data_IF_949261372960
#
_entry.id   IF_949261372960
#
_cell.length_a   1.000
_cell.length_b   1.000
_cell.length_c   1.000
_cell.angle_alpha   90.00
_cell.angle_beta   90.00
_cell.angle_gamma   90.00
#
_symmetry.space_group_name_H-M   'P 1'
#
loop_
_entity.id
_entity.type
_entity.pdbx_description
1 polymer ?
#
# COMPACT_ATOMS: atom_id res chain seq x y z
N UNK A 1 -15.39 48.88 47.77
CA UNK A 1 -15.67 49.03 46.19
C UNK A 1 -14.82 47.96 45.71
N UNK A 2 -16.21 47.37 44.82
CA UNK A 2 -15.80 46.17 44.08
C UNK A 2 -14.46 45.30 43.52
N UNK A 3 -14.21 44.37 43.95
CA UNK A 3 -13.12 43.57 43.46
C UNK A 3 -13.69 42.74 42.30
N UNK A 4 -13.01 43.07 40.62
CA UNK A 4 -13.26 42.20 39.85
C UNK A 4 -12.85 41.42 39.97
N UNK A 5 -13.45 40.01 39.85
CA UNK A 5 -13.31 38.62 39.08
C UNK A 5 -12.75 38.59 38.09
N UNK A 6 -11.86 38.42 37.16
CA UNK A 6 -11.19 38.55 35.61
C UNK A 6 -11.58 36.92 35.69
N UNK A 7 -13.12 36.21 34.80
CA UNK A 7 -12.83 34.83 34.35
C UNK A 7 -12.40 34.55 33.04
N UNK A 8 -11.55 34.20 33.27
CA UNK A 8 -10.55 33.49 31.63
C UNK A 8 -11.38 32.32 31.58
N UNK A 9 -12.90 32.34 30.65
CA UNK A 9 -13.18 31.24 29.91
C UNK A 9 -12.06 30.55 28.24
N UNK A 10 -11.88 29.47 28.80
CA UNK A 10 -10.47 28.74 28.16
C UNK A 10 -11.98 27.99 27.23
N UNK A 11 -11.69 28.63 25.96
CA UNK A 11 -12.89 27.78 24.77
C UNK A 11 -12.08 26.64 24.30
N UNK A 12 -11.91 25.38 24.55
CA UNK A 12 -11.54 24.15 23.69
C UNK A 12 -12.14 24.43 22.92
N UNK A 13 -11.54 24.51 21.38
CA UNK A 13 -12.22 24.18 20.29
C UNK A 13 -12.05 22.72 19.88
N UNK A 14 -12.85 21.99 19.68
CA UNK A 14 -12.58 20.23 19.78
C UNK A 14 -12.64 20.78 17.85
N UNK A 15 -11.64 20.71 17.42
CA UNK A 15 -11.01 20.95 16.07
C UNK A 15 -11.67 18.77 15.62
N UNK A 16 -12.65 18.96 15.00
CA UNK A 16 -12.46 17.36 14.48
C UNK A 16 -11.66 17.18 13.79
N UNK A 17 -10.80 16.38 13.88
CA UNK A 17 -9.82 15.72 13.18
C UNK A 17 -10.22 15.11 12.10
N UNK A 18 -10.57 15.69 10.73
CA UNK A 18 -11.12 14.41 9.89
C UNK A 18 -10.37 13.50 9.51
N UNK A 19 -10.82 12.55 9.77
CA UNK A 19 -9.66 10.90 9.24
C UNK A 19 -9.31 11.09 7.84
N UNK A 20 -7.36 12.12 8.12
CA UNK A 20 -6.66 11.07 7.38
C UNK A 20 -6.85 9.99 6.97
N UNK A 21 -6.83 9.02 6.43
CA UNK A 21 -6.19 7.67 6.22
C UNK A 21 -5.08 7.78 6.39
N UNK A 22 -3.93 7.07 7.11
CA UNK A 22 -2.87 7.35 7.55
C UNK A 22 -2.26 5.97 7.24
N UNK A 23 -2.28 5.39 6.03
CA UNK A 23 -1.30 3.97 5.85
C UNK A 23 0.12 4.18 6.36
N UNK A 24 0.50 3.55 6.76
CA UNK A 24 2.12 3.20 6.63
C UNK A 24 2.60 2.73 5.34
N UNK A 25 3.38 3.47 4.41
CA UNK A 25 3.54 3.16 2.61
C UNK A 25 4.98 2.79 2.96
N UNK A 26 5.35 2.38 2.32
CA UNK A 26 6.91 1.57 2.02
C UNK A 26 6.69 1.63 0.65
N UNK A 27 7.96 2.40 0.13
CA UNK A 27 7.98 2.71 -1.72
C UNK A 27 9.39 2.50 -1.94
N UNK A 28 9.75 1.76 -2.83
CA UNK A 28 11.40 1.81 -3.65
C UNK A 28 11.12 2.13 -5.12
N UNK A 29 12.10 2.75 -5.96
CA UNK A 29 12.14 2.84 -7.45
C UNK A 29 13.74 2.72 -7.65
N UNK A 30 13.33 1.57 -8.49
CA UNK A 30 15.17 1.32 -9.46
C UNK A 30 14.56 1.77 -10.79
N UNK A 31 15.25 3.12 -10.85
CA UNK A 31 15.22 3.60 -12.40
C UNK A 31 16.31 2.69 -13.40
N UNK A 32 16.08 2.72 -14.89
CA UNK A 32 16.41 1.56 -15.68
C UNK A 32 16.65 2.38 -16.80
N UNK A 33 15.73 2.53 -17.90
CA UNK A 33 15.79 3.30 -18.88
C UNK A 33 16.35 2.37 -20.22
N UNK A 34 16.27 0.97 -20.04
CA UNK A 34 16.42 0.18 -21.36
C UNK A 34 15.95 -1.20 -21.04
N UNK A 35 14.95 -1.05 -21.72
CA UNK A 35 13.83 -2.54 -21.53
C UNK A 35 14.76 -3.70 -21.98
N UNK A 36 15.90 -3.37 -21.93
CA UNK A 36 16.50 -4.85 -22.49
C UNK A 36 17.55 -5.55 -21.89
N UNK A 37 17.83 -4.23 -20.40
CA UNK A 37 18.54 -4.87 -19.46
C UNK A 37 17.58 -5.06 -18.13
N UNK A 38 17.86 -5.89 -17.24
CA UNK A 38 17.09 -6.17 -16.16
C UNK A 38 18.26 -5.18 -15.31
N UNK A 39 17.25 -4.37 -14.21
CA UNK A 39 18.36 -3.68 -13.42
C UNK A 39 18.37 -4.14 -12.56
N UNK A 40 18.95 -4.23 -11.15
CA UNK A 40 19.40 -4.61 -10.02
C UNK A 40 18.56 -3.81 -8.78
N UNK A 41 17.16 -4.61 -8.51
CA UNK A 41 16.15 -4.24 -7.51
C UNK A 41 16.50 -3.47 -5.88
N UNK A 42 17.91 -2.65 -5.94
CA UNK A 42 18.32 -2.15 -4.55
C UNK A 42 17.11 -1.81 -3.50
N UNK A 43 16.59 -0.47 -4.31
CA UNK A 43 15.63 0.44 -3.46
C UNK A 43 14.28 -0.38 -3.17
N UNK A 44 13.95 -1.33 -4.35
CA UNK A 44 12.67 -1.64 -4.44
C UNK A 44 12.95 -3.09 -3.20
N UNK A 45 13.41 -3.64 -3.61
CA UNK A 45 14.07 -5.34 -2.33
C UNK A 45 14.35 -4.42 -0.88
N UNK A 46 15.07 -3.01 -0.92
CA UNK A 46 15.21 -2.38 0.46
C UNK A 46 13.50 -2.11 1.19
N UNK A 47 12.75 -1.72 0.54
CA UNK A 47 11.42 -0.82 0.64
C UNK A 47 10.70 -2.25 1.00
N UNK A 48 10.52 -3.36 0.25
CA UNK A 48 10.25 -4.40 0.55
C UNK A 48 10.28 -5.17 1.94
N UNK A 49 12.36 -5.32 2.15
CA UNK A 49 12.80 -5.41 3.38
C UNK A 49 12.16 -4.92 4.62
N UNK A 50 12.12 -3.51 4.32
CA UNK A 50 11.38 -2.25 5.52
C UNK A 50 9.87 -2.74 5.12
N UNK A 51 9.17 -2.68 4.49
CA UNK A 51 7.28 -3.63 4.98
C UNK A 51 7.67 -4.59 5.88
N UNK A 52 8.46 -6.14 5.01
CA UNK A 52 8.07 -7.10 5.63
C UNK A 52 8.76 -7.39 7.15
N UNK A 53 9.78 -5.98 7.02
CA UNK A 53 9.82 -5.95 9.09
C UNK A 53 9.05 -5.56 9.91
N UNK A 54 7.81 -5.28 9.64
CA UNK A 54 6.73 -4.67 10.57
C UNK A 54 5.73 -6.04 10.32
N UNK A 55 5.93 -7.01 9.96
CA UNK A 55 5.17 -8.01 9.93
C UNK A 55 5.92 -9.74 10.62
N UNK A 56 4.74 -10.39 10.63
CA UNK A 56 5.08 -11.65 10.99
C UNK A 56 4.49 -12.58 10.15
N UNK A 57 4.60 -13.81 9.72
CA UNK A 57 3.94 -15.04 9.13
C UNK A 57 3.12 -14.79 7.99
N UNK A 58 3.50 -13.36 7.39
CA UNK A 58 2.80 -13.55 5.89
C UNK A 58 2.78 -14.31 4.61
N UNK A 59 1.79 -14.19 3.80
CA UNK A 59 2.41 -14.91 2.53
C UNK A 59 2.33 -14.12 1.45
N UNK A 60 2.94 -14.57 0.40
CA UNK A 60 3.44 -14.28 -0.96
C UNK A 60 3.58 -14.89 -1.45
N UNK A 61 2.27 -14.34 -3.17
CA UNK A 61 2.66 -14.84 -3.96
C UNK A 61 2.95 -14.35 -5.44
N UNK A 62 3.49 -15.26 -5.92
CA UNK A 62 4.43 -14.91 -7.03
C UNK A 62 4.51 -15.30 -8.37
N UNK A 63 2.83 -16.53 -9.01
CA UNK A 63 2.67 -16.77 -9.60
C UNK A 63 3.64 -17.64 -10.42
N UNK A 64 4.72 -17.84 -10.00
CA UNK A 64 5.38 -19.45 -10.33
C UNK A 64 4.70 -20.56 -10.43
N UNK A 65 3.63 -20.53 -10.18
CA UNK A 65 2.79 -22.19 -10.12
C UNK A 65 1.34 -21.69 -10.76
N UNK A 66 1.56 -20.42 -11.55
CA UNK A 66 0.16 -19.97 -11.92
C UNK A 66 0.60 -19.57 -13.37
N UNK A 67 -1.09 -19.90 -14.07
CA UNK A 67 -0.55 -19.80 -16.02
C UNK A 67 -2.33 -19.14 -16.06
N UNK A 68 -2.00 -18.19 -17.66
CA UNK A 68 -3.59 -17.93 -18.09
C UNK A 68 -4.07 -16.36 -17.82
N UNK A 69 -5.73 -16.18 -17.74
CA UNK A 69 -6.26 -14.95 -17.26
C UNK A 69 -6.95 -14.87 -15.80
N UNK A 70 -7.50 -13.88 -15.83
CA UNK A 70 -8.36 -13.18 -15.32
C UNK A 70 -9.99 -14.50 -15.33
N UNK A 71 -10.34 -14.72 -14.88
CA UNK A 71 -10.38 -14.58 -12.87
C UNK A 71 -9.21 -16.28 -12.36
N UNK A 72 -8.33 -14.92 -11.70
CA UNK A 72 -6.83 -16.20 -11.31
C UNK A 72 -6.89 -16.47 -9.81
N UNK A 73 -7.20 -17.33 -9.55
CA UNK A 73 -6.99 -17.65 -7.69
C UNK A 73 -6.00 -17.78 -7.64
N UNK A 74 -5.57 -17.30 -6.18
CA UNK A 74 -4.72 -16.74 -5.08
C UNK A 74 -4.08 -17.19 -4.10
N UNK A 75 -2.86 -18.13 -3.97
CA UNK A 75 -2.71 -18.56 -2.47
C UNK A 75 -1.71 -18.15 -1.66
N UNK A 76 -1.64 -17.22 -0.44
CA UNK A 76 -0.92 -16.90 0.24
C UNK A 76 -0.42 -17.80 1.22
N UNK A 77 -1.08 -19.31 1.51
CA UNK A 77 -0.80 -20.05 2.68
C UNK A 77 -1.77 -19.22 3.80
N UNK A 78 -0.96 -19.50 4.94
CA UNK A 78 -1.64 -19.23 5.96
C UNK A 78 -2.50 -17.67 6.06
N UNK A 79 -1.83 -17.05 5.48
CA UNK A 79 -2.29 -15.23 4.95
C UNK A 79 -3.63 -15.57 4.19
N UNK A 80 -3.59 -16.28 3.48
CA UNK A 80 -5.85 -16.79 3.10
C UNK A 80 -4.94 -16.95 1.57
N UNK A 81 -6.55 -16.84 0.96
CA UNK A 81 -6.48 -16.33 -0.60
C UNK A 81 -7.02 -15.78 -1.18
N UNK A 82 -7.23 -15.01 -2.06
CA UNK A 82 -7.74 -14.31 -3.45
C UNK A 82 -7.89 -14.88 -4.44
N UNK A 83 -9.06 -13.84 -5.38
CA UNK A 83 -9.26 -14.08 -6.44
C UNK A 83 -8.85 -12.36 -7.45
N UNK A 84 -7.77 -12.85 -8.15
CA UNK A 84 -7.48 -11.98 -9.40
C UNK A 84 -8.40 -11.24 -10.65
N UNK A 85 -9.55 -10.68 -10.45
CA UNK A 85 -10.43 -9.87 -11.28
C UNK A 85 -9.63 -9.24 -12.42
N UNK A 86 -10.50 -9.24 -13.91
CA UNK A 86 -10.21 -7.70 -14.48
C UNK A 86 -9.34 -8.01 -15.36
N UNK A 87 -8.61 -7.54 -15.90
CA UNK A 87 -7.45 -7.08 -16.85
C UNK A 87 -6.05 -8.01 -16.44
N UNK A 88 -5.89 -9.05 -17.65
CA UNK A 88 -4.24 -9.41 -17.62
C UNK A 88 -4.19 -10.59 -17.68
N UNK A 89 -3.14 -11.00 -17.91
CA UNK A 89 -2.76 -12.92 -17.15
C UNK A 89 -1.48 -12.94 -16.90
N UNK A 90 -0.92 -14.21 -16.59
CA UNK A 90 0.33 -14.69 -16.07
C UNK A 90 1.02 -15.00 -17.65
N UNK A 91 2.24 -13.77 -17.46
CA UNK A 91 3.46 -13.27 -18.73
C UNK A 91 4.44 -14.40 -18.09
N UNK A 92 5.30 -14.44 -18.39
CA UNK A 92 6.58 -15.06 -18.60
C UNK A 92 7.68 -13.82 -19.44
N UNK A 93 8.72 -13.78 -18.27
CA UNK A 93 9.84 -12.88 -18.86
C UNK A 93 9.89 -12.79 -20.35
N UNK A 94 10.57 -11.39 -20.74
CA UNK A 94 10.37 -11.13 -22.29
C UNK A 94 11.55 -10.02 -22.53
N UNK A 95 11.85 -9.61 -23.17
CA UNK A 95 12.85 -8.83 -24.41
C UNK A 95 12.24 -7.32 -23.86
N UNK A 96 10.99 -7.10 -22.93
CA UNK A 96 10.33 -5.45 -23.55
C UNK A 96 10.22 -4.88 -21.94
N UNK A 97 11.37 -5.37 -21.56
CA UNK A 97 11.11 -4.47 -19.47
C UNK A 97 10.52 -4.94 -18.30
N UNK A 98 9.87 -6.38 -19.35
CA UNK A 98 8.99 -6.62 -18.23
C UNK A 98 9.70 -8.24 -17.25
N UNK A 99 10.12 -8.41 -16.46
CA UNK A 99 10.11 -9.53 -15.75
C UNK A 99 10.04 -9.81 -14.23
N UNK A 100 9.95 -10.87 -14.03
CA UNK A 100 9.77 -11.23 -12.46
C UNK A 100 10.41 -11.02 -11.57
N UNK A 101 10.25 -10.77 -10.62
CA UNK A 101 11.15 -9.78 -9.53
C UNK A 101 10.25 -10.50 -7.68
N UNK A 102 11.36 -10.22 -6.74
CA UNK A 102 12.84 -10.39 -6.97
C UNK A 102 13.75 -11.87 -7.54
N UNK A 103 12.26 -12.56 -8.09
CA UNK A 103 13.27 -13.68 -8.84
C UNK A 103 12.27 -14.50 -9.02
N UNK A 104 12.27 -15.62 -10.10
CA UNK A 104 11.02 -15.98 -11.12
C UNK A 104 11.41 -16.31 -12.29
N UNK A 105 10.10 -16.52 -12.91
CA UNK A 105 10.27 -16.26 -14.37
C UNK A 105 8.62 -16.08 -14.63
N UNK A 106 7.89 -15.29 -13.86
CA UNK A 106 6.47 -15.57 -14.22
C UNK A 106 6.22 -14.13 -13.15
N UNK A 107 5.04 -13.86 -13.80
CA UNK A 107 4.23 -12.44 -13.21
C UNK A 107 3.39 -12.29 -13.76
N UNK A 108 2.40 -11.51 -13.37
CA UNK A 108 0.86 -10.71 -13.84
C UNK A 108 1.05 -9.68 -14.79
N UNK A 109 0.77 -9.99 -15.88
CA UNK A 109 0.96 -8.80 -17.34
C UNK A 109 -0.06 -8.20 -17.76
N UNK A 110 -0.33 -7.22 -17.63
CA UNK A 110 -1.36 -6.14 -17.65
C UNK A 110 -1.47 -4.91 -18.95
N UNK A 111 -1.85 -5.17 -19.85
CA UNK A 111 -2.11 -4.05 -20.57
C UNK A 111 -2.91 -2.64 -20.30
N UNK A 112 -2.32 -1.51 -20.64
CA UNK A 112 -2.27 -0.30 -20.18
C UNK A 112 -3.64 0.35 -20.88
N UNK A 113 -4.38 0.82 -20.85
CA UNK A 113 -5.54 1.55 -21.80
C UNK A 113 -6.30 0.39 -23.03
N UNK A 114 -7.00 -0.25 -22.32
CA UNK A 114 -7.36 -1.49 -22.92
C UNK A 114 -9.05 -1.73 -22.28
N UNK A 115 -9.17 -0.95 -21.38
CA UNK A 115 -10.41 -1.02 -20.99
C UNK A 115 -10.72 -2.18 -20.10
N UNK A 116 -10.23 -2.09 -18.57
CA UNK A 116 -10.85 -1.95 -17.16
C UNK A 116 -9.60 -2.63 -16.12
N UNK A 117 -9.60 -1.41 -15.06
CA UNK A 117 -8.56 -2.03 -13.64
C UNK A 117 -8.47 -3.11 -13.41
N UNK A 118 -7.40 -4.43 -13.00
CA UNK A 118 -8.09 -5.40 -12.54
C UNK A 118 -7.80 -5.10 -11.33
N UNK A 119 -8.37 -5.94 -10.11
CA UNK A 119 -8.46 -5.86 -9.16
C UNK A 119 -8.03 -7.31 -8.21
N UNK A 120 -7.55 -7.44 -6.81
CA UNK A 120 -7.63 -8.10 -5.98
C UNK A 120 -8.59 -8.80 -5.21
N UNK A 121 -9.57 -9.34 -5.06
CA UNK A 121 -10.93 -9.78 -4.46
C UNK A 121 -9.64 -10.74 -3.14
N UNK A 122 -10.06 -10.54 -1.84
CA UNK A 122 -9.33 -11.34 -0.79
C UNK A 122 -10.60 -11.76 0.12
N UNK A 123 -10.29 -13.15 0.74
CA UNK A 123 -11.14 -13.94 1.26
C UNK A 123 -11.29 -13.28 2.36
N UNK A 124 -10.29 -12.42 3.28
CA UNK A 124 -9.96 -12.46 4.49
C UNK A 124 -9.90 -10.59 4.67
N UNK A 125 -10.47 -9.72 5.78
CA UNK A 125 -9.89 -8.20 5.78
C UNK A 125 -7.90 -8.28 6.39
N UNK A 126 -7.83 -7.68 5.24
CA UNK A 126 -6.60 -7.47 5.13
C UNK A 126 -6.11 -5.83 6.04
N UNK A 127 -4.60 -6.29 6.86
CA UNK A 127 -4.03 -5.08 6.81
C UNK A 127 -2.72 -4.47 6.60
N UNK A 128 -2.31 -5.53 5.90
CA UNK A 128 -0.96 -4.91 5.01
C UNK A 128 -1.26 -5.76 3.28
N UNK A 129 -1.26 -5.09 2.61
CA UNK A 129 -0.55 -5.45 1.29
C UNK A 129 0.52 -4.90 0.49
N UNK A 130 1.47 -5.27 -0.13
CA UNK A 130 2.55 -4.93 -0.81
C UNK A 130 2.73 -5.56 -2.20
N UNK A 131 3.23 -5.10 -3.33
CA UNK A 131 4.02 -5.53 -4.50
C UNK A 131 5.03 -5.10 -4.91
N UNK A 132 5.46 -6.09 -5.77
CA UNK A 132 6.95 -5.67 -7.11
C UNK A 132 5.69 -5.00 -8.67
N UNK A 133 6.08 -3.76 -8.57
CA UNK A 133 5.63 -3.31 -10.35
C UNK A 133 6.88 -2.98 -11.08
N UNK A 134 7.12 -3.57 -12.48
CA UNK A 134 7.81 -3.54 -13.44
C UNK A 134 7.39 -2.51 -14.47
N UNK A 135 8.39 -2.11 -15.16
CA UNK A 135 8.25 -1.21 -16.26
C UNK A 135 6.70 -0.07 -16.16
N UNK A 136 6.67 0.19 -14.98
CA UNK A 136 5.49 1.38 -14.97
C UNK A 136 5.93 3.20 -15.03
N UNK A 137 5.78 3.43 -15.93
CA UNK A 137 5.44 5.04 -15.90
C UNK A 137 5.99 5.60 -17.14
N UNK A 138 6.67 4.76 -18.38
CA UNK A 138 7.32 5.10 -19.42
C UNK A 138 6.20 6.13 -20.22
N UNK A 139 5.17 5.79 -19.91
CA UNK A 139 4.02 6.24 -21.20
C UNK A 139 3.25 7.96 -20.00
N UNK A 140 3.99 8.04 -19.02
CA UNK A 140 3.28 9.02 -18.08
C UNK A 140 2.50 9.03 -17.34
N UNK A 141 1.89 7.78 -17.27
CA UNK A 141 0.72 7.25 -16.30
C UNK A 141 0.26 7.47 -15.20
N UNK A 142 0.22 7.38 -14.29
CA UNK A 142 -0.44 7.26 -12.80
C UNK A 142 -0.96 6.16 -12.22
N UNK A 143 -0.40 4.93 -11.42
CA UNK A 143 -0.73 3.90 -11.03
C UNK A 143 -1.69 4.63 -9.71
N UNK A 144 -2.87 4.46 -9.39
CA UNK A 144 -3.61 4.55 -8.05
C UNK A 144 -3.95 3.34 -7.63
N UNK A 145 -4.08 3.20 -6.14
CA UNK A 145 -4.78 1.88 -5.50
C UNK A 145 -5.74 2.56 -4.84
N UNK A 146 -6.86 1.53 -5.34
CA UNK A 146 -7.94 2.18 -4.47
C UNK A 146 -8.47 1.03 -3.62
N UNK A 147 -8.85 1.18 -2.39
CA UNK A 147 -8.96 -0.08 -0.98
C UNK A 147 -10.59 0.41 -0.90
N UNK A 148 -10.70 -0.97 -0.94
CA UNK A 148 -12.35 -0.86 0.18
C UNK A 148 -12.31 -2.38 0.88
N UNK A 149 -13.50 -2.16 2.02
CA UNK A 149 -13.83 -3.21 2.72
C UNK A 149 -15.33 -2.93 2.56
N UNK A 150 -16.05 -4.82 2.08
CA UNK A 150 -17.10 -4.63 2.11
C UNK A 150 -18.16 -3.80 1.14
N UNK A 151 -17.23 -3.48 0.12
CA UNK A 151 -17.89 -2.51 -1.01
C UNK A 151 -17.89 -1.32 -0.97
N UNK A 152 -17.18 -0.64 0.01
CA UNK A 152 -16.99 0.48 0.71
C UNK A 152 -15.92 0.92 0.67
N UNK A 153 -15.57 2.26 -0.27
CA UNK A 153 -13.81 2.65 -0.26
C UNK A 153 -13.50 2.79 0.88
N UNK A 154 -12.39 2.62 1.65
CA UNK A 154 -12.18 3.10 2.28
C UNK A 154 -10.38 3.78 3.01
N UNK A 155 -9.85 3.78 1.41
CA UNK A 155 -8.23 3.84 1.19
C UNK A 155 -8.33 4.37 -0.35
N UNK A 156 -7.42 5.57 -0.62
CA UNK A 156 -6.60 5.75 -1.93
C UNK A 156 -5.21 6.10 -2.11
N UNK A 157 -4.16 5.42 -2.44
CA UNK A 157 -3.12 5.25 -2.83
C UNK A 157 -2.25 5.89 -3.78
N UNK A 158 -1.86 6.65 -4.25
CA UNK A 158 -0.98 7.14 -5.06
C UNK A 158 0.40 5.85 -5.15
N UNK A 159 1.17 5.40 -6.38
CA UNK A 159 2.29 5.09 -6.29
C UNK A 159 2.80 5.57 -6.94
N UNK A 160 4.42 6.06 -6.33
CA UNK A 160 5.30 6.23 -7.06
C UNK A 160 6.17 5.28 -8.21
N UNK A 161 6.00 6.20 -9.30
CA UNK A 161 6.62 5.05 -10.22
C UNK A 161 8.09 5.98 -10.60
N UNK A 162 8.32 5.31 -11.97
CA UNK A 162 10.10 5.78 -12.50
C UNK A 162 10.02 7.10 -12.92
N UNK A 163 10.68 7.97 -13.54
CA UNK A 163 9.63 9.06 -14.33
C UNK A 163 10.22 8.53 -15.68
N UNK A 164 9.36 9.53 -16.73
CA UNK A 164 9.18 9.01 -18.55
C UNK A 164 10.28 8.45 -19.01
N UNK A 165 11.41 9.13 -18.64
CA UNK A 165 12.63 8.78 -19.49
C UNK A 165 13.60 7.62 -18.85
N UNK A 166 12.99 7.51 -17.56
CA UNK A 166 14.26 6.00 -17.24
C UNK A 166 13.27 4.92 -16.60
N UNK A 167 12.09 4.81 -16.77
CA UNK A 167 10.73 4.01 -16.80
C UNK A 167 11.09 2.34 -17.51
N UNK A 168 11.36 2.49 -18.53
CA UNK A 168 11.55 1.43 -18.83
C UNK A 168 12.07 0.48 -18.54
N UNK A 169 11.53 -1.16 -17.82
CA UNK A 169 12.12 -2.00 -17.61
C UNK A 169 12.67 -1.15 -15.65
N UNK A 170 12.00 -0.21 -15.52
CA UNK A 170 12.32 -0.19 -14.11
C UNK A 170 11.23 -0.97 -12.89
N UNK A 171 12.02 -1.06 -12.01
CA UNK A 171 11.12 -1.87 -10.86
C UNK A 171 11.25 -0.84 -9.52
N UNK A 172 9.88 -1.02 -9.57
CA UNK A 172 9.19 -0.36 -8.43
C UNK A 172 8.88 -1.66 -6.75
N UNK A 173 8.59 -1.09 -6.05
CA UNK A 173 8.29 -1.54 -4.76
C UNK A 173 7.38 -0.84 -3.79
N UNK A 174 5.99 -1.03 -4.00
CA UNK A 174 4.91 -0.65 -3.25
C UNK A 174 4.15 -1.56 -1.82
N UNK A 175 4.33 -1.18 -0.99
CA UNK A 175 3.63 -1.89 0.40
C UNK A 175 2.48 -0.73 1.22
N UNK A 176 1.73 -0.99 1.93
CA UNK A 176 1.32 -0.54 2.49
C UNK A 176 0.62 -1.18 4.18
N UNK A 177 0.56 -0.62 5.36
CA UNK A 177 0.34 -1.17 6.47
C UNK A 177 -0.94 -0.18 6.70
N UNK A 178 -2.70 -0.60 7.02
CA UNK A 178 -3.36 0.25 7.32
C UNK A 178 -2.63 0.07 9.38
N UNK A 179 -2.73 1.26 9.49
CA UNK A 179 -2.78 2.11 11.06
C UNK A 179 -3.90 1.67 12.01
N UNK A 180 -5.14 1.46 11.35
CA UNK A 180 -6.21 1.14 12.16
C UNK A 180 -7.27 -0.07 11.42
N UNK A 181 -7.91 -0.19 12.62
CA UNK A 181 -9.13 -1.24 11.77
C UNK A 181 -10.04 -0.56 10.72
N UNK A 182 -10.40 0.57 10.93
CA UNK A 182 -11.21 1.13 9.47
C UNK A 182 -10.70 1.39 8.43
N UNK A 183 -9.11 1.36 8.56
CA UNK A 183 -8.63 1.18 7.26
C UNK A 183 -7.75 -0.39 6.61
N UNK A 184 -8.67 -0.94 7.35
CA UNK A 184 -8.25 -2.42 6.55
C UNK A 184 -9.26 -2.62 5.62
N UNK A 185 -9.00 -3.60 4.67
CA UNK A 185 -9.45 -4.05 3.06
C UNK A 185 -9.65 -5.47 2.89
N UNK A 186 -10.92 -5.66 2.13
CA UNK A 186 -10.62 -6.68 1.63
C UNK A 186 -10.84 -6.91 -0.06
N UNK A 187 -10.45 -5.64 -0.85
CA UNK A 187 -10.24 -5.37 -2.03
C UNK A 187 -9.47 -4.30 -2.19
N UNK A 188 -8.41 -4.18 -3.02
CA UNK A 188 -7.47 -4.17 -3.69
C UNK A 188 -8.01 -3.80 -5.37
N UNK A 189 -8.21 -2.48 -6.11
CA UNK A 189 -8.19 -1.90 -7.10
C UNK A 189 -6.60 -1.52 -7.61
N UNK A 190 -6.51 -1.50 -8.84
CA UNK A 190 -5.64 -1.01 -9.37
C UNK A 190 -5.85 0.10 -10.60
N UNK A 191 -6.03 1.44 -10.20
CA UNK A 191 -6.30 2.38 -11.72
C UNK A 191 -5.42 2.90 -12.21
N UNK A 192 -5.04 2.89 -13.77
CA UNK A 192 -4.35 3.40 -14.45
C UNK A 192 -4.84 4.20 -15.35
N UNK A 193 -4.14 5.63 -15.34
CA UNK A 193 -4.85 6.41 -16.14
C UNK A 193 -4.78 7.08 -17.47
N UNK A 194 -3.51 6.36 -18.12
CA UNK A 194 -3.22 6.87 -19.73
C UNK A 194 -2.42 4.97 -19.95
N UNK A 195 -2.35 5.27 -21.16
CA UNK A 195 -1.55 4.25 -21.86
C UNK A 195 -2.05 3.02 -22.87
N UNK A 196 -3.03 3.67 -24.08
CA UNK A 196 -2.81 2.39 -25.14
C UNK A 196 -1.98 1.90 -25.84
N UNK A 197 -1.43 0.74 -25.92
CA UNK A 197 -0.57 -0.06 -26.18
C UNK A 197 0.45 -0.48 -25.09
N UNK A 198 0.59 0.36 -23.79
CA UNK A 198 1.92 0.03 -23.13
C UNK A 198 1.40 -1.16 -21.91
N UNK A 199 2.64 -2.08 -21.30
CA UNK A 199 2.07 -3.22 -20.81
C UNK A 199 3.03 -3.10 -19.54
N UNK A 200 2.59 -3.32 -18.22
CA UNK A 200 3.09 -3.37 -17.27
C UNK A 200 2.89 -4.68 -16.92
N UNK A 201 3.86 -5.17 -15.58
CA UNK A 201 3.64 -6.38 -14.94
C UNK A 201 4.10 -6.17 -13.46
N UNK A 202 3.56 -7.01 -12.68
CA UNK A 202 3.16 -6.76 -11.45
C UNK A 202 3.54 -8.15 -10.85
N UNK A 203 4.11 -8.73 -9.39
CA UNK A 203 4.69 -9.47 -8.87
C UNK A 203 5.16 -9.75 -7.57
N UNK A 204 5.10 -11.01 -6.72
CA UNK A 204 5.44 -11.03 -5.74
C UNK A 204 4.25 -10.48 -4.86
N UNK A 205 2.86 -10.39 -4.81
CA UNK A 205 1.85 -9.86 -3.78
C UNK A 205 2.08 -10.14 -2.88
N UNK A 206 2.24 -9.26 -1.67
CA UNK A 206 2.68 -10.03 0.23
C UNK A 206 1.27 -9.35 0.77
N UNK A 207 0.76 -10.45 1.41
CA UNK A 207 -0.18 -9.94 2.36
C UNK A 207 -0.22 -10.17 3.55
N UNK A 208 -1.05 -9.49 4.59
CA UNK A 208 -1.27 -9.93 5.98
C UNK A 208 -2.44 -9.50 6.60
N UNK A 209 -3.02 -10.46 7.23
CA UNK A 209 -3.97 -9.90 8.71
C UNK A 209 -3.40 -8.98 9.49
N UNK A 210 -4.60 -7.94 9.81
CA UNK A 210 -3.82 -7.34 11.63
C UNK A 210 -2.71 -8.16 12.59
N UNK A 211 -3.31 -9.42 12.78
CA UNK A 211 -2.77 -10.52 13.72
C UNK A 211 -1.30 -10.50 13.26
N UNK A 212 -0.90 -10.09 11.81
CA UNK A 212 0.20 -10.74 11.37
C UNK A 212 1.09 -8.88 10.93
N UNK A 213 0.43 -7.86 11.42
CA UNK A 213 1.08 -6.89 11.91
C UNK A 213 1.87 -6.69 12.90
N UNK A 214 3.18 -6.60 13.29
CA UNK A 214 3.71 -6.47 14.92
C UNK A 214 3.15 -5.28 15.22
N UNK A 215 2.87 -5.51 16.47
CA UNK A 215 2.02 -4.14 17.28
C UNK A 215 2.70 -3.03 17.44
N UNK A 216 2.49 -1.86 16.41
CA UNK A 216 3.19 -0.62 16.19
C UNK A 216 3.39 -0.05 17.82
N UNK A 217 4.25 0.66 17.98
CA UNK A 217 3.99 1.84 19.45
C UNK A 217 2.97 2.37 19.63
N UNK A 218 1.90 2.39 20.59
CA UNK A 218 0.76 3.17 20.20
C UNK A 218 0.83 4.62 19.98
N UNK A 219 0.41 5.28 19.35
CA UNK A 219 0.39 7.03 18.92
C UNK A 219 1.07 7.54 19.85
N UNK A 220 1.96 8.86 19.90
CA UNK A 220 2.47 9.37 21.18
C UNK A 220 1.49 10.35 21.71
N UNK A 221 0.31 10.54 20.68
CA UNK A 221 -0.91 11.37 21.03
C UNK A 221 -1.52 10.58 22.22
N UNK A 222 -1.56 8.72 22.97
CA UNK A 222 -2.39 8.65 24.25
C UNK A 222 -1.47 9.13 25.53
N UNK A 223 0.25 9.20 25.04
CA UNK A 223 1.13 9.72 26.19
C UNK A 223 0.93 11.48 26.00
N UNK A 224 0.03 11.79 25.18
CA UNK A 224 -0.16 13.24 25.12
C UNK A 224 -1.52 13.25 25.90
N UNK A 225 -2.23 13.08 25.53
CA UNK A 225 -3.56 13.10 26.82
C UNK A 225 -3.59 12.44 27.57
N UNK A 226 -2.54 11.22 28.49
CA UNK A 226 -2.29 11.55 29.64
C UNK A 226 -2.03 12.16 30.26
N UNK A 227 -0.79 12.83 29.47
CA UNK A 227 0.32 13.84 30.06
C UNK A 227 -1.18 15.29 30.41
N UNK A 228 -1.90 15.46 29.50
CA UNK A 228 -2.53 17.02 29.71
C UNK A 228 -3.69 16.46 30.87
N UNK A 229 -4.22 15.39 30.90
CA UNK A 229 -5.12 14.99 32.04
C UNK A 229 -4.46 14.83 33.64
N UNK A 230 -3.18 14.63 33.62
CA UNK A 230 -2.23 14.62 34.81
C UNK A 230 -1.92 16.22 34.91
N UNK A 231 -1.27 16.97 33.58
CA UNK A 231 -1.43 18.42 34.14
C UNK A 231 -3.02 18.96 34.82
N UNK A 232 -3.98 18.79 33.84
CA UNK A 232 -5.00 19.41 34.74
C UNK A 232 -5.33 18.60 35.72
N UNK A 233 -4.84 17.39 36.34
CA UNK A 233 -5.40 17.30 37.57
C UNK A 233 -4.49 18.15 38.99
N UNK A 234 -2.86 18.31 38.75
CA UNK A 234 -2.05 18.51 39.14
C UNK A 234 -2.48 20.38 39.27
N UNK A 235 -3.08 20.62 38.31
CA UNK A 235 -3.33 22.79 38.07
C UNK A 235 -5.15 22.55 39.10
N UNK A 236 -5.58 21.48 39.25
CA UNK A 236 -7.04 21.92 40.02
C UNK A 236 -6.17 21.59 41.58
N UNK A 237 -5.51 20.73 42.04
CA UNK A 237 -5.26 20.64 43.50
C UNK A 237 -4.45 21.93 43.89
N UNK A 238 -3.76 22.76 43.33
CA UNK A 238 -2.88 24.11 43.05
C UNK A 238 -4.08 25.08 43.41
N UNK A 239 -5.39 24.85 43.49
CA UNK A 239 -6.73 25.63 43.60
C UNK A 239 -7.32 25.67 44.68
N UNK A 240 -7.49 24.30 45.39
CA UNK A 240 -8.49 23.95 46.20
C UNK A 240 -7.31 24.42 47.65
#
# INVERSE_FOLDING_TARGET
MTKFLTSVALAAGLMAAGSANAYLVFAGVDNNGNPNVQVPATNSSAAETSFKSNLVGVGTENFETRSGGAPLALNFGAAGTATLNGAGSVGTNNSNGRYSVPGGTRFWEVSAGGGSPFQVDFTNSLAAFGFYGIDLGDFGGTLTLELSKGGVVVGSQLVNTAAQNVADGSVLYFGLIASNASEEFDRVRFLSTVGTGDVFAFDSFTIGTKEQVRQLPEPASLALVAGSLLGLGLARRRRA
#
